data_IF_842652985652
#
_entry.id   IF_842652985652
#
_cell.length_a   1.000
_cell.length_b   1.000
_cell.length_c   1.000
_cell.angle_alpha   90.00
_cell.angle_beta   90.00
_cell.angle_gamma   90.00
#
_symmetry.space_group_name_H-M   'P 1'
#
loop_
_entity.id
_entity.type
_entity.pdbx_description
1 polymer ?
#
# COMPACT_ATOMS: atom_id res chain seq x y z
N UNK A 1 3.56 -34.88 -57.31
CA UNK A 1 3.30 -34.59 -55.37
C UNK A 1 4.37 -33.84 -55.63
N UNK A 2 3.34 -32.97 -55.45
CA UNK A 2 4.17 -31.29 -54.82
C UNK A 2 4.13 -31.72 -53.27
N UNK A 3 5.12 -31.90 -52.70
CA UNK A 3 5.49 -30.88 -51.21
C UNK A 3 4.99 -30.42 -50.52
N UNK A 4 4.48 -29.43 -49.89
CA UNK A 4 4.44 -27.85 -49.48
C UNK A 4 5.01 -28.23 -47.85
N UNK A 5 5.85 -27.16 -47.70
CA UNK A 5 6.49 -27.28 -46.11
C UNK A 5 6.17 -25.87 -45.71
N UNK A 6 4.98 -26.20 -44.88
CA UNK A 6 4.65 -25.01 -44.26
C UNK A 6 5.99 -24.32 -43.14
N UNK A 7 6.54 -23.38 -43.20
CA UNK A 7 7.47 -22.38 -42.07
C UNK A 7 6.57 -21.88 -41.27
N UNK A 8 6.62 -22.47 -39.97
CA UNK A 8 5.93 -21.58 -38.93
C UNK A 8 7.31 -20.41 -38.50
N UNK A 9 6.92 -19.42 -38.48
CA UNK A 9 7.70 -18.75 -37.65
C UNK A 9 7.43 -18.59 -36.29
N UNK A 10 8.06 -18.43 -35.53
CA UNK A 10 7.71 -18.00 -33.84
C UNK A 10 8.34 -17.16 -33.98
N UNK A 11 7.70 -15.56 -33.58
CA UNK A 11 8.04 -14.59 -33.39
C UNK A 11 7.94 -15.10 -31.61
N UNK A 12 8.89 -14.68 -31.08
CA UNK A 12 9.41 -14.23 -29.37
C UNK A 12 9.24 -12.47 -29.10
N UNK A 13 8.03 -13.00 -28.55
CA UNK A 13 7.73 -11.61 -28.04
C UNK A 13 8.11 -11.47 -26.86
N UNK A 14 9.24 -10.44 -26.37
CA UNK A 14 10.39 -10.22 -25.78
C UNK A 14 9.13 -9.81 -24.02
N UNK A 15 8.44 -10.44 -23.33
CA UNK A 15 8.68 -10.79 -22.35
C UNK A 15 9.14 -9.61 -21.26
N UNK A 16 9.01 -8.27 -21.36
CA UNK A 16 9.34 -7.28 -19.96
C UNK A 16 8.76 -7.53 -18.53
N UNK A 17 9.53 -8.41 -18.13
CA UNK A 17 9.29 -8.38 -16.92
C UNK A 17 9.40 -7.05 -15.54
N UNK A 18 8.51 -6.05 -15.54
CA UNK A 18 9.05 -4.85 -14.87
C UNK A 18 9.19 -5.18 -13.43
N UNK A 19 10.36 -4.90 -12.91
CA UNK A 19 11.02 -5.09 -11.23
C UNK A 19 10.14 -3.65 -10.75
N UNK A 20 10.24 -3.62 -9.80
CA UNK A 20 10.08 -2.60 -8.77
C UNK A 20 11.35 -1.88 -8.44
N UNK A 21 11.03 -0.58 -8.64
CA UNK A 21 12.50 0.42 -8.59
C UNK A 21 12.76 0.92 -7.24
N UNK A 22 12.42 0.47 -6.28
CA UNK A 22 12.67 1.13 -4.65
C UNK A 22 12.28 -0.08 -3.57
N UNK A 23 13.83 -0.32 -2.83
CA UNK A 23 13.30 -1.25 -1.91
C UNK A 23 13.97 -0.53 -0.79
N UNK A 24 13.47 -0.33 0.77
CA UNK A 24 13.54 0.64 1.99
C UNK A 24 13.85 -1.00 2.88
N UNK A 25 15.23 -0.73 3.21
CA UNK A 25 15.37 -1.14 5.18
C UNK A 25 14.78 -0.21 6.12
N UNK A 26 13.58 -0.69 6.98
CA UNK A 26 13.14 -0.27 8.27
C UNK A 26 14.23 -1.26 9.13
N UNK A 27 14.88 0.13 9.91
CA UNK A 27 16.03 -0.47 11.02
C UNK A 27 15.22 0.28 12.21
N UNK A 28 14.57 -0.62 13.13
CA UNK A 28 13.78 -0.57 14.31
C UNK A 28 14.85 -1.34 15.61
N UNK A 29 14.05 -1.19 16.79
CA UNK A 29 14.29 -2.00 17.98
C UNK A 29 14.02 -3.39 17.97
N UNK A 30 12.94 -3.80 17.12
CA UNK A 30 12.45 -4.77 17.20
C UNK A 30 12.90 -6.12 16.62
N UNK A 31 14.14 -5.51 15.78
CA UNK A 31 14.93 -5.85 13.92
C UNK A 31 14.17 -5.16 13.42
N UNK A 32 15.23 -5.32 11.96
CA UNK A 32 15.20 -5.13 10.41
C UNK A 32 13.96 -5.92 9.46
N UNK A 33 13.67 -5.11 8.55
CA UNK A 33 12.27 -5.44 7.65
C UNK A 33 12.73 -4.79 6.37
N UNK A 34 12.37 -5.27 5.40
CA UNK A 34 12.45 -4.76 4.07
C UNK A 34 11.11 -4.83 3.32
N UNK A 35 11.00 -3.27 2.74
CA UNK A 35 9.79 -3.04 1.90
C UNK A 35 9.90 -3.26 0.68
N UNK A 36 8.90 -3.47 -0.16
CA UNK A 36 9.37 -2.46 -1.45
C UNK A 36 8.09 -1.59 -1.74
N UNK A 37 8.33 -0.67 -2.71
CA UNK A 37 7.55 0.44 -3.18
C UNK A 37 6.91 0.41 -4.54
N UNK A 38 6.25 0.53 -4.24
CA UNK A 38 5.16 0.14 -5.90
C UNK A 38 5.31 1.30 -6.96
N UNK A 39 6.20 0.99 -8.49
CA UNK A 39 6.27 2.19 -9.34
C UNK A 39 4.79 2.62 -10.40
N UNK A 40 4.12 1.89 -9.82
CA UNK A 40 2.62 1.80 -10.24
C UNK A 40 1.55 3.35 -9.81
N UNK A 41 2.17 2.97 -7.44
CA UNK A 41 2.08 4.58 -7.26
C UNK A 41 2.75 5.71 -6.93
N UNK A 42 3.61 6.44 -8.31
CA UNK A 42 4.64 6.70 -8.47
C UNK A 42 4.53 8.21 -7.37
N UNK A 43 3.66 8.94 -6.97
CA UNK A 43 3.61 10.26 -6.18
C UNK A 43 3.46 9.52 -4.60
N UNK A 44 3.05 8.79 -4.17
CA UNK A 44 3.14 8.42 -2.49
C UNK A 44 4.51 7.71 -2.47
N UNK A 45 5.14 6.87 -3.38
CA UNK A 45 6.65 6.30 -4.03
C UNK A 45 7.01 7.42 -3.39
N UNK A 46 7.12 8.47 -4.61
CA UNK A 46 8.40 9.82 -4.59
C UNK A 46 7.90 10.40 -3.08
N UNK A 47 7.15 10.57 -3.10
CA UNK A 47 7.03 11.24 -1.44
C UNK A 47 7.58 10.45 -0.34
N UNK A 48 7.68 9.44 0.07
CA UNK A 48 8.22 8.68 1.25
C UNK A 48 9.55 8.59 0.86
N UNK A 49 10.41 8.76 -0.60
CA UNK A 49 11.68 8.51 -0.50
C UNK A 49 12.44 10.27 -0.48
N UNK A 50 11.23 11.01 -0.36
CA UNK A 50 12.05 12.55 -0.20
C UNK A 50 11.95 12.29 0.97
N UNK A 51 10.79 12.32 1.77
CA UNK A 51 10.88 12.55 3.60
C UNK A 51 11.62 11.40 4.00
N UNK A 52 12.15 10.09 3.85
CA UNK A 52 13.75 9.76 4.22
C UNK A 52 14.70 10.27 3.84
N UNK A 53 15.02 11.33 2.19
CA UNK A 53 16.09 11.95 2.42
C UNK A 53 16.00 13.29 2.69
N UNK A 54 14.71 13.44 4.11
CA UNK A 54 14.67 14.66 4.58
C UNK A 54 15.03 14.67 6.23
N UNK A 55 15.18 13.01 6.57
CA UNK A 55 15.62 12.64 7.58
C UNK A 55 14.14 12.62 8.61
N UNK A 56 12.71 12.85 8.12
CA UNK A 56 11.42 12.69 8.43
C UNK A 56 11.33 10.94 9.09
N UNK A 57 11.51 10.08 9.03
CA UNK A 57 11.13 9.29 9.84
C UNK A 57 12.35 8.61 10.62
N UNK A 58 13.62 9.54 10.44
CA UNK A 58 14.89 9.67 11.74
C UNK A 58 14.35 9.42 13.36
N UNK A 59 14.56 8.05 13.90
CA UNK A 59 13.94 8.29 14.97
C UNK A 59 12.43 8.39 15.20
N UNK A 60 11.63 8.26 14.71
CA UNK A 60 10.25 8.13 14.46
C UNK A 60 9.86 6.78 15.06
N UNK A 61 8.48 6.88 16.06
CA UNK A 61 8.04 6.03 16.56
C UNK A 61 6.70 5.47 15.80
N UNK A 62 6.75 3.96 15.75
CA UNK A 62 5.32 3.42 15.75
C UNK A 62 4.44 3.70 16.52
N UNK A 63 3.62 4.55 16.99
CA UNK A 63 2.92 5.19 18.23
C UNK A 63 1.36 5.00 18.15
N UNK A 64 0.62 3.90 17.11
CA UNK A 64 -0.30 3.54 17.19
C UNK A 64 -0.15 1.98 16.64
N UNK A 65 -0.33 0.74 17.65
CA UNK A 65 -0.38 -0.35 17.26
C UNK A 65 -1.66 -1.18 17.78
N UNK A 66 -2.28 -1.76 16.46
CA UNK A 66 -3.54 -2.61 16.54
C UNK A 66 -3.35 -3.14 16.21
N UNK A 67 -4.07 -4.65 17.01
CA UNK A 67 -3.96 -5.88 16.47
C UNK A 67 -5.27 -6.56 15.73
N UNK A 68 -4.75 -6.95 14.58
CA UNK A 68 -5.48 -7.37 13.89
C UNK A 68 -6.12 -5.85 12.54
N UNK A 69 -5.51 -5.28 12.76
CA UNK A 69 -5.79 -3.96 12.37
C UNK A 69 -4.42 -3.64 11.11
N UNK A 70 -3.37 -1.69 12.09
CA UNK A 70 -2.49 -1.84 11.63
C UNK A 70 -1.37 -1.28 12.44
N UNK A 71 -0.41 -1.34 12.24
CA UNK A 71 1.35 -0.12 12.82
C UNK A 71 1.40 0.41 12.06
N UNK A 72 0.82 1.70 12.99
CA UNK A 72 1.28 3.15 12.16
C UNK A 72 2.12 3.99 13.28
N UNK A 73 2.78 4.65 12.17
CA UNK A 73 3.94 5.66 12.38
C UNK A 73 4.29 6.51 11.18
N UNK A 74 5.44 7.38 11.52
CA UNK A 74 6.10 8.57 11.27
C UNK A 74 5.13 9.98 11.64
N UNK A 75 4.47 10.72 10.93
CA UNK A 75 4.04 12.11 11.29
C UNK A 75 2.54 11.44 11.97
N UNK A 76 2.65 12.44 13.80
CA UNK A 76 1.60 11.85 14.63
C UNK A 76 0.36 12.76 14.35
N UNK A 77 -1.04 11.79 14.79
CA UNK A 77 -2.16 12.74 14.46
C UNK A 77 -2.06 14.17 15.34
N UNK A 78 -1.51 14.37 16.53
CA UNK A 78 -1.68 15.15 17.46
C UNK A 78 -0.70 16.28 16.77
N UNK A 79 0.36 16.30 16.12
CA UNK A 79 1.59 17.00 15.46
C UNK A 79 0.92 17.64 14.27
N UNK A 80 0.28 16.63 13.50
CA UNK A 80 -0.41 17.21 12.04
C UNK A 80 -1.69 18.27 12.82
N UNK A 81 -2.97 17.57 13.71
CA UNK A 81 -3.68 18.27 13.82
C UNK A 81 -3.16 19.63 14.76
N UNK A 82 -2.29 20.05 15.66
CA UNK A 82 -1.49 21.22 16.10
C UNK A 82 -0.79 22.04 14.45
N UNK A 83 -0.54 21.63 13.66
CA UNK A 83 -0.10 22.41 13.06
C UNK A 83 -0.97 22.76 11.96
N UNK A 84 -2.65 22.31 12.16
CA UNK A 84 -3.29 22.60 11.18
C UNK A 84 -4.57 22.82 11.79
N UNK A 85 -4.74 22.95 13.05
CA UNK A 85 -5.86 23.71 14.18
C UNK A 85 -6.82 25.01 13.18
N UNK A 86 -5.58 25.97 13.31
CA UNK A 86 -6.43 27.64 12.53
C UNK A 86 -6.12 27.46 10.98
N UNK A 87 -5.58 26.31 10.11
CA UNK A 87 -5.58 26.12 8.47
C UNK A 87 -6.57 25.67 8.31
N UNK A 88 -7.48 26.27 7.49
CA UNK A 88 -9.10 26.38 6.75
C UNK A 88 -8.79 24.87 5.87
N UNK A 89 -9.40 23.71 5.59
CA UNK A 89 -9.93 22.34 4.82
C UNK A 89 -8.85 22.58 3.75
N UNK A 90 -9.25 23.57 2.68
CA UNK A 90 -8.55 23.54 1.30
C UNK A 90 -6.88 24.32 1.32
N UNK A 91 -7.02 25.25 2.85
CA UNK A 91 -5.28 24.74 3.09
C UNK A 91 -4.39 23.65 3.36
N UNK A 92 -4.88 22.76 3.54
CA UNK A 92 -4.32 21.28 4.40
C UNK A 92 -3.89 21.23 3.43
N UNK A 93 -2.65 20.53 3.38
CA UNK A 93 -1.60 20.20 2.41
C UNK A 93 -2.01 18.52 1.99
N UNK A 94 -2.64 18.11 1.33
CA UNK A 94 -2.69 16.04 1.12
C UNK A 94 -1.82 15.87 -0.02
N UNK A 95 -1.70 14.93 -0.10
CA UNK A 95 -1.57 14.25 -1.79
C UNK A 95 -2.75 13.00 -1.86
N UNK A 96 -3.02 13.80 -3.50
CA UNK A 96 -4.44 13.23 -3.70
C UNK A 96 -4.12 11.37 -3.98
N UNK A 97 -5.16 10.72 -3.59
CA UNK A 97 -5.10 9.14 -3.73
C UNK A 97 -4.45 8.63 -5.12
N UNK A 98 -3.48 7.26 -4.86
CA UNK A 98 -3.46 7.04 -6.08
C UNK A 98 -3.50 5.27 -5.67
N UNK A 99 -5.26 4.89 -6.52
CA UNK A 99 -5.92 3.70 -6.16
C UNK A 99 -5.01 2.89 -7.55
N UNK A 100 -4.71 1.77 -7.05
CA UNK A 100 -4.45 0.66 -8.08
C UNK A 100 -5.24 -0.61 -7.58
N UNK A 101 -5.74 -1.77 -8.74
CA UNK A 101 -6.15 -2.85 -8.29
C UNK A 101 -5.05 -4.21 -7.84
N UNK A 102 -3.44 -3.68 -8.11
CA UNK A 102 -2.67 -4.24 -7.89
C UNK A 102 -1.85 -4.09 -6.48
N UNK A 103 -2.74 -2.50 -5.90
CA UNK A 103 -2.08 -2.53 -4.12
C UNK A 103 -3.06 -1.74 -3.64
N UNK A 104 -3.45 -3.14 -2.67
CA UNK A 104 -4.46 -3.26 -2.06
C UNK A 104 -4.11 -3.76 -0.47
N UNK A 105 -4.70 -4.11 0.21
CA UNK A 105 -4.63 -3.65 1.84
C UNK A 105 -4.22 -5.34 2.31
N UNK A 106 -3.42 -6.36 1.53
CA UNK A 106 -2.79 -7.19 2.04
C UNK A 106 -2.12 -7.27 3.42
N UNK A 107 -2.27 -8.30 3.92
CA UNK A 107 -1.06 -8.71 5.19
C UNK A 107 0.19 -8.01 4.65
N UNK A 108 0.79 -7.50 5.52
CA UNK A 108 2.22 -6.17 5.19
C UNK A 108 2.33 -5.12 4.00
N UNK A 109 1.12 -5.31 3.81
CA UNK A 109 0.71 -3.79 2.94
C UNK A 109 1.43 -2.09 3.92
N UNK A 110 1.82 -1.42 2.94
CA UNK A 110 2.40 -0.30 3.13
C UNK A 110 1.56 0.46 2.38
N UNK A 111 0.57 1.19 3.52
CA UNK A 111 -0.10 2.27 3.05
C UNK A 111 -0.24 3.73 3.89
N UNK A 112 -0.75 4.57 3.28
CA UNK A 112 -0.74 6.04 3.43
C UNK A 112 -1.94 6.19 4.51
N UNK A 113 -1.86 7.14 5.19
CA UNK A 113 -2.79 7.98 6.52
C UNK A 113 -3.54 8.69 5.91
N UNK A 114 -4.52 8.96 6.02
CA UNK A 114 -5.68 10.64 6.03
C UNK A 114 -6.37 10.71 7.52
N UNK A 115 -7.22 11.78 6.93
CA UNK A 115 -8.18 12.10 7.74
C UNK A 115 -9.52 12.01 6.74
N UNK A 116 -10.86 12.13 7.25
CA UNK A 116 -12.03 11.71 6.96
C UNK A 116 -12.34 13.06 5.50
N UNK A 117 -11.80 13.30 4.16
CA UNK A 117 -11.82 14.21 3.56
C UNK A 117 -12.36 13.77 2.46
N UNK A 118 -13.05 14.70 1.63
CA UNK A 118 -13.80 14.38 0.42
C UNK A 118 -13.18 13.43 -1.06
N UNK A 119 -12.22 14.19 -1.00
CA UNK A 119 -11.11 13.62 -2.06
C UNK A 119 -10.35 12.24 -1.64
N UNK A 120 -10.23 11.91 -0.13
CA UNK A 120 -9.72 10.81 0.07
C UNK A 120 -8.49 10.81 0.33
N UNK A 121 -7.72 12.14 0.29
CA UNK A 121 -6.28 12.42 0.25
C UNK A 121 -5.30 12.59 1.34
N UNK A 122 -4.40 11.99 1.25
CA UNK A 122 -3.33 10.89 2.13
C UNK A 122 -2.80 11.98 3.05
N UNK A 123 -2.93 12.32 4.41
CA UNK A 123 -1.29 13.24 4.74
C UNK A 123 -0.25 12.57 4.35
N UNK A 124 1.05 13.65 4.49
CA UNK A 124 2.35 13.45 3.18
C UNK A 124 3.38 12.66 4.06
N UNK A 125 3.25 12.38 5.36
CA UNK A 125 4.51 11.49 6.54
C UNK A 125 3.62 10.25 7.07
N UNK A 126 2.43 10.50 7.43
CA UNK A 126 1.77 9.49 7.79
C UNK A 126 1.66 8.51 7.32
N UNK A 127 2.38 7.16 7.27
CA UNK A 127 2.22 5.82 6.81
C UNK A 127 1.61 4.59 8.16
N UNK A 128 1.50 3.76 7.90
CA UNK A 128 1.14 2.25 8.73
C UNK A 128 1.66 0.80 7.87
N UNK A 129 1.75 -0.08 8.27
CA UNK A 129 1.68 -1.37 7.71
C UNK A 129 0.72 -2.18 8.13
N UNK A 130 0.29 -2.76 7.43
CA UNK A 130 -1.19 -3.69 7.63
C UNK A 130 -0.65 -5.38 8.43
N UNK A 131 -1.46 -5.01 9.51
CA UNK A 131 -1.38 -6.18 10.53
C UNK A 131 -2.90 -7.40 10.62
N UNK A 132 -3.81 -6.93 9.23
CA UNK A 132 -4.81 -7.57 9.40
C UNK A 132 -4.78 -8.62 9.13
N UNK A 133 -5.81 -9.85 10.34
CA UNK A 133 -6.14 -11.65 9.86
C UNK A 133 -7.26 -11.62 8.68
N UNK A 134 -6.93 -12.86 8.20
CA UNK A 134 -7.47 -13.80 6.91
C UNK A 134 -9.12 -13.14 7.47
N UNK A 135 -10.11 -12.37 6.16
CA UNK A 135 -11.47 -12.60 6.79
C UNK A 135 -11.89 -13.84 5.63
N UNK A 136 -12.99 -13.81 5.69
CA UNK A 136 -14.16 -14.77 4.97
C UNK A 136 -14.52 -14.59 3.79
N UNK A 137 -14.98 -15.64 2.73
CA UNK A 137 -15.44 -15.35 1.48
C UNK A 137 -17.49 -14.78 1.98
N UNK A 138 -17.88 -14.89 2.86
CA UNK A 138 -18.86 -14.01 3.54
C UNK A 138 -18.87 -12.53 3.30
N UNK A 139 -17.50 -12.12 4.40
CA UNK A 139 -17.14 -10.83 5.03
C UNK A 139 -16.92 -9.80 3.08
N UNK A 140 -15.71 -11.00 2.31
CA UNK A 140 -15.40 -10.35 1.01
C UNK A 140 -16.85 -10.00 0.24
N UNK A 141 -17.98 -11.04 0.11
CA UNK A 141 -19.07 -10.91 -0.93
C UNK A 141 -20.00 -9.63 -0.04
N UNK A 142 -20.00 -9.69 0.84
CA UNK A 142 -20.76 -8.29 1.89
C UNK A 142 -19.95 -6.77 1.23
N UNK A 143 -18.83 -6.99 1.70
CA UNK A 143 -18.20 -5.62 1.13
C UNK A 143 -18.29 -5.18 -0.23
N UNK A 144 -18.14 -6.38 -1.35
CA UNK A 144 -18.57 -5.83 -3.11
C UNK A 144 -19.38 -5.35 -3.03
N UNK A 145 -20.78 -5.72 -2.14
CA UNK A 145 -22.12 -5.68 -2.41
C UNK A 145 -22.17 -3.77 -1.66
N UNK A 146 -21.76 -3.85 -0.70
CA UNK A 146 -21.74 -2.65 0.17
C UNK A 146 -20.81 -1.55 -0.78
N UNK A 147 -20.04 -1.86 -1.41
CA UNK A 147 -19.16 -0.39 -1.65
C UNK A 147 -19.09 -1.03 -3.16
N UNK A 148 -19.80 -1.69 -4.17
CA UNK A 148 -19.98 -1.69 -5.55
C UNK A 148 -18.55 -2.47 -5.83
N UNK A 149 -17.73 -3.05 -5.47
CA UNK A 149 -16.13 -3.52 -6.04
C UNK A 149 -16.31 -4.78 -6.32
N UNK A 150 -15.47 -5.19 -7.17
CA UNK A 150 -14.99 -6.66 -7.32
C UNK A 150 -13.44 -7.02 -7.14
N UNK A 151 -13.48 -7.81 -5.86
CA UNK A 151 -12.21 -8.40 -5.69
C UNK A 151 -11.44 -8.98 -7.18
N UNK A 152 -10.35 -9.15 -7.25
CA UNK A 152 -9.84 -10.09 -8.16
C UNK A 152 -9.41 -11.44 -7.62
N UNK A 153 -9.10 -12.78 -8.41
CA UNK A 153 -8.79 -13.74 -7.29
C UNK A 153 -7.44 -13.36 -6.47
N UNK A 154 -6.48 -12.68 -7.07
CA UNK A 154 -5.56 -12.54 -6.21
C UNK A 154 -5.70 -12.15 -4.84
N UNK A 155 -6.48 -10.93 -5.04
CA UNK A 155 -7.19 -10.22 -3.83
C UNK A 155 -7.92 -10.86 -3.13
N UNK A 156 -8.80 -12.09 -3.41
CA UNK A 156 -9.77 -12.78 -2.43
C UNK A 156 -8.60 -13.62 -1.92
N UNK A 157 -7.47 -14.34 -2.35
CA UNK A 157 -6.91 -15.89 -1.94
C UNK A 157 -6.28 -14.88 -1.39
N UNK A 158 -5.32 -14.01 -1.35
CA UNK A 158 -4.91 -13.32 -0.06
C UNK A 158 -5.56 -12.96 1.25
N UNK A 159 -6.17 -12.39 0.60
CA UNK A 159 -7.23 -12.09 2.14
C UNK A 159 -8.34 -13.37 3.15
N UNK A 160 -8.15 -14.45 2.03
CA UNK A 160 -8.88 -15.69 2.75
C UNK A 160 -7.25 -16.64 3.67
N UNK A 161 -6.52 -16.25 2.98
CA UNK A 161 -5.33 -17.02 3.64
C UNK A 161 -4.04 -16.45 4.36
N UNK A 162 -3.43 -15.11 4.37
CA UNK A 162 -2.69 -14.49 4.85
C UNK A 162 -3.42 -13.17 5.65
N UNK A 163 -4.18 -12.82 5.23
CA UNK A 163 -5.16 -11.39 5.73
C UNK A 163 -4.92 -10.42 5.46
N UNK A 164 -5.59 -9.08 6.24
CA UNK A 164 -5.75 -7.80 5.42
C UNK A 164 -6.60 -7.34 5.31
N UNK A 165 -6.95 -6.19 5.63
CA UNK A 165 -7.76 -5.45 5.47
C UNK A 165 -8.69 -4.82 3.97
N UNK A 166 -9.20 -5.46 3.29
CA UNK A 166 -10.27 -5.44 2.44
C UNK A 166 -10.89 -4.16 2.26
N UNK A 167 -11.63 -3.71 3.86
CA UNK A 167 -12.59 -3.00 3.71
C UNK A 167 -11.52 -1.28 3.47
N UNK A 168 -10.67 -0.70 3.73
CA UNK A 168 -9.42 -0.03 3.10
C UNK A 168 -9.34 0.00 1.54
N UNK A 169 -9.63 -0.84 0.82
CA UNK A 169 -9.37 -0.69 0.05
C UNK A 169 -10.39 -0.01 -1.32
N UNK A 170 -9.67 0.98 -2.05
CA UNK A 170 -10.17 2.09 -2.78
C UNK A 170 -10.35 3.26 -1.52
N UNK A 171 -10.37 3.03 -0.52
CA UNK A 171 -10.25 4.42 0.29
C UNK A 171 -8.62 4.94 1.20
N UNK A 172 -7.85 3.97 1.04
CA UNK A 172 -6.62 4.85 1.31
C UNK A 172 -5.87 3.91 0.35
N UNK A 173 -4.69 4.61 0.15
CA UNK A 173 -3.33 4.42 -0.63
C UNK A 173 -2.58 3.36 0.15
N UNK A 174 -2.45 2.62 -0.99
CA UNK A 174 -1.42 1.60 -0.96
C UNK A 174 -0.11 1.67 -1.70
N UNK A 175 0.72 1.90 -1.10
CA UNK A 175 1.78 2.17 -2.06
C UNK A 175 3.09 1.81 -2.19
N UNK A 176 3.58 0.59 -1.02
CA UNK A 176 4.16 -0.79 -0.83
C UNK A 176 4.22 -2.13 -0.21
N UNK A 177 4.77 -2.69 0.00
CA UNK A 177 4.85 -3.74 1.04
C UNK A 177 5.96 -4.22 1.76
N UNK A 178 5.39 -5.27 2.57
CA UNK A 178 7.14 -5.88 3.26
C UNK A 178 7.29 -6.95 2.37
N UNK A 179 8.28 -7.79 2.17
CA UNK A 179 9.14 -8.29 1.28
C UNK A 179 9.94 -9.67 1.95
N UNK A 180 10.06 -8.98 3.66
CA UNK A 180 11.41 -9.75 3.92
C UNK A 180 11.02 -9.26 5.52
N UNK A 181 11.48 -10.14 6.74
CA UNK A 181 11.46 -9.44 7.92
C UNK A 181 10.24 -9.72 9.06
N UNK A 182 9.29 -10.44 8.31
CA UNK A 182 8.20 -10.89 9.50
C UNK A 182 8.49 -11.80 10.15
N UNK A 183 9.18 -12.98 10.95
CA UNK A 183 9.29 -13.75 10.99
C UNK A 183 10.89 -13.63 12.32
N UNK A 184 11.10 -12.28 12.57
CA UNK A 184 12.43 -11.93 12.88
C UNK A 184 12.65 -11.33 14.57
#
# INVERSE_FOLDING_TARGET
>A
MKRSYIIVLFFLIPLSISAQSYQLLFETSYGNFKVVLYDFTPKHRDLVLTAIKEDVYQGAFFNRIIENFVVQGGEHDDEIAKREVNLPLVKRKRLLPEFDLRAFHKLGALGAGRDENIDKASFLNQIYFVVGKPVTMEDLQKLQNQKGIKFTDEQIQAYLTQGGLPRLDGDYTVFGEVIEGFDD
#
